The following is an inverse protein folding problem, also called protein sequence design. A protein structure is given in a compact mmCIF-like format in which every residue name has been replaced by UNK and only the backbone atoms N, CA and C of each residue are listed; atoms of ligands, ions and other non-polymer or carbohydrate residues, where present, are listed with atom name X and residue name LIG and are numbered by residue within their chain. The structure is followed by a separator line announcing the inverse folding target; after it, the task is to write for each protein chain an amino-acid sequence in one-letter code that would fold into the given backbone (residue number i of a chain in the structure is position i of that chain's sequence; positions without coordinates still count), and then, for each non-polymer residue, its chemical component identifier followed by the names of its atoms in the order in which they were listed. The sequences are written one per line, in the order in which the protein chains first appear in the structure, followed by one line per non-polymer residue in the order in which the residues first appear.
data_IF_814682401614
#
_entry.id   IF_814682401614
#
_cell.length_a   1.000
_cell.length_b   1.000
_cell.length_c   1.000
_cell.angle_alpha   90.00
_cell.angle_beta   90.00
_cell.angle_gamma   90.00
#
_symmetry.space_group_name_H-M   'P 1'
#
loop_
_entity.id
_entity.type
_entity.pdbx_description
1 polymer ?
#
# COMPACT_ATOMS: atom_id res chain seq x y z
N UNK A 1 -10.61 -5.84 19.88
CA UNK A 1 -9.99 -6.90 19.95
C UNK A 1 -8.55 -6.75 21.44
N UNK A 2 -9.26 -6.65 22.49
CA UNK A 2 -8.02 -6.17 23.76
C UNK A 2 -7.39 -7.71 24.38
N UNK A 3 -6.56 -8.13 23.75
CA UNK A 3 -5.92 -8.94 24.32
C UNK A 3 -4.58 -8.56 24.06
N UNK A 4 -4.08 -7.68 25.82
CA UNK A 4 -2.62 -7.58 25.55
C UNK A 4 -1.64 -8.77 25.86
N UNK A 5 -0.91 -8.89 24.49
CA UNK A 5 0.08 -9.97 25.15
C UNK A 5 0.99 -8.81 24.64
N UNK A 6 2.05 -9.03 25.41
CA UNK A 6 3.18 -8.09 25.66
C UNK A 6 4.19 -8.83 24.49
N UNK A 7 4.87 -7.97 23.98
CA UNK A 7 5.89 -8.42 22.99
C UNK A 7 5.37 -9.44 21.58
N UNK A 8 4.57 -8.66 21.32
CA UNK A 8 3.69 -8.61 19.75
C UNK A 8 5.12 -7.79 19.32
N UNK A 9 6.18 -8.36 18.39
CA UNK A 9 6.56 -8.14 17.31
C UNK A 9 5.84 -7.92 15.96
N UNK A 10 5.68 -7.72 15.14
CA UNK A 10 5.03 -7.63 13.82
C UNK A 10 6.05 -8.47 13.01
N UNK A 11 6.44 -9.41 13.08
CA UNK A 11 7.47 -9.98 12.33
C UNK A 11 6.81 -10.56 11.08
N UNK A 12 5.48 -10.40 10.42
CA UNK A 12 4.63 -10.28 9.32
C UNK A 12 5.00 -9.02 7.92
N UNK A 13 5.00 -9.16 7.06
CA UNK A 13 5.38 -8.72 5.92
C UNK A 13 4.41 -7.43 6.02
N UNK A 14 4.42 -6.47 5.79
CA UNK A 14 3.69 -5.07 5.65
C UNK A 14 3.42 -5.20 4.35
N UNK A 15 1.59 -5.45 4.50
CA UNK A 15 0.88 -5.13 3.14
C UNK A 15 -0.49 -4.45 2.92
N UNK A 16 -0.68 -4.06 2.15
CA UNK A 16 -1.93 -3.55 1.82
C UNK A 16 -3.01 -4.08 0.95
N UNK A 17 -3.99 -4.79 1.15
CA UNK A 17 -5.40 -5.07 0.04
C UNK A 17 -6.43 -4.32 -0.32
N UNK A 18 -6.96 -4.32 -1.44
CA UNK A 18 -8.17 -4.42 -2.23
C UNK A 18 -9.09 -5.09 -2.26
N UNK A 19 -10.37 -5.80 -1.31
CA UNK A 19 -10.72 -6.80 -1.80
C UNK A 19 -12.10 -6.52 -2.14
N UNK A 20 -12.99 -7.42 -3.25
CA UNK A 20 -14.46 -7.25 -3.36
C UNK A 20 -14.83 -8.41 -2.75
N UNK A 21 -15.40 -8.19 -1.42
CA UNK A 21 -15.96 -9.74 -0.90
C UNK A 21 -17.84 -10.03 -1.01
N UNK A 22 -18.21 -8.73 -1.76
CA UNK A 22 -19.53 -8.29 -1.31
C UNK A 22 -20.25 -8.72 -3.26
N UNK A 23 -19.26 -9.30 -4.04
CA UNK A 23 -19.84 -9.88 -5.29
C UNK A 23 -20.47 -8.41 -6.09
N UNK A 24 -19.68 -7.28 -5.76
CA UNK A 24 -20.05 -6.03 -6.90
C UNK A 24 -19.00 -5.81 -7.35
N UNK A 25 -18.22 -6.70 -8.40
CA UNK A 25 -17.01 -6.78 -8.88
C UNK A 25 -17.02 -5.52 -10.17
N UNK A 26 -18.10 -5.81 -10.47
CA UNK A 26 -18.26 -4.69 -11.58
C UNK A 26 -18.18 -2.94 -11.56
N UNK A 27 -18.15 -3.04 -10.22
CA UNK A 27 -18.22 -1.44 -9.95
C UNK A 27 -16.59 -1.34 -9.20
N UNK A 28 -15.71 -0.66 -10.01
CA UNK A 28 -14.21 0.33 -10.02
C UNK A 28 -14.24 0.58 -8.53
N UNK A 29 -13.07 0.17 -7.82
CA UNK A 29 -12.62 0.88 -6.25
C UNK A 29 -11.09 1.05 -6.19
N UNK A 30 -10.72 2.52 -5.79
CA UNK A 30 -9.57 3.10 -6.20
C UNK A 30 -9.54 3.53 -4.21
N UNK A 31 -8.15 2.45 -4.19
CA UNK A 31 -7.78 3.26 -2.89
C UNK A 31 -6.08 3.93 -3.19
N UNK A 32 -6.12 4.86 -2.14
CA UNK A 32 -4.58 5.28 -2.19
C UNK A 32 -4.26 5.49 -1.14
N UNK A 33 -2.53 5.22 -1.06
CA UNK A 33 -1.95 5.39 -0.12
C UNK A 33 -0.44 6.52 -0.26
N UNK A 34 -0.59 7.46 0.68
CA UNK A 34 0.60 8.27 0.87
C UNK A 34 1.37 8.07 2.50
N UNK A 35 2.28 8.51 2.73
CA UNK A 35 3.63 8.65 3.94
C UNK A 35 3.46 7.57 4.49
N UNK A 36 2.98 6.35 4.00
CA UNK A 36 3.49 5.09 4.64
C UNK A 36 4.60 5.38 5.46
N UNK A 37 4.69 4.66 6.76
CA UNK A 37 6.02 4.49 7.55
C UNK A 37 5.65 3.54 8.61
N UNK A 38 6.81 2.69 8.58
CA UNK A 38 7.02 1.66 9.86
C UNK A 38 8.21 2.07 10.56
N UNK A 39 8.29 1.66 12.13
CA UNK A 39 8.95 1.90 13.18
C UNK A 39 9.54 0.66 13.31
N UNK A 40 11.13 0.87 13.44
CA UNK A 40 11.48 -0.14 13.85
C UNK A 40 11.87 -0.21 15.67
N UNK A 41 12.26 -1.23 16.17
CA UNK A 41 12.29 -1.53 17.25
C UNK A 41 13.49 -0.54 17.89
N UNK A 42 14.10 -0.20 17.30
CA UNK A 42 15.54 0.60 17.76
C UNK A 42 15.02 2.16 17.65
N UNK A 43 13.34 2.45 17.12
CA UNK A 43 12.94 3.69 17.11
C UNK A 43 13.25 4.73 15.63
N UNK A 44 14.02 3.69 14.59
CA UNK A 44 14.00 4.59 13.75
C UNK A 44 13.37 4.29 12.89
N UNK A 45 12.30 5.05 11.77
CA UNK A 45 11.24 5.13 10.71
C UNK A 45 12.18 4.83 9.16
N UNK A 46 11.19 3.60 8.83
CA UNK A 46 11.48 3.44 7.57
C UNK A 46 10.22 4.03 6.73
N UNK A 47 10.36 4.87 5.32
CA UNK A 47 9.07 5.28 4.46
C UNK A 47 9.14 3.92 3.67
N UNK A 48 7.75 3.81 3.36
CA UNK A 48 7.07 3.13 2.78
C UNK A 48 7.56 3.69 0.96
N UNK A 49 8.34 4.10 0.66
CA UNK A 49 8.95 5.29 -0.67
C UNK A 49 8.80 3.72 -1.64
N UNK A 50 9.43 2.56 -1.35
CA UNK A 50 9.31 1.89 -2.65
C UNK A 50 8.39 0.62 -2.23
N UNK A 51 7.71 -0.10 -3.51
CA UNK A 51 6.08 -0.51 -2.75
C UNK A 51 6.22 -1.64 -3.48
N UNK A 52 6.24 -2.96 -3.50
CA UNK A 52 5.98 -4.39 -4.57
C UNK A 52 4.28 -4.12 -4.49
N UNK A 53 3.67 -3.78 -6.01
CA UNK A 53 2.34 -3.96 -6.20
C UNK A 53 1.97 -5.25 -7.26
N UNK A 54 1.17 -6.33 -6.81
CA UNK A 54 0.46 -6.87 -7.59
C UNK A 54 -0.57 -7.30 -7.58
N UNK A 55 -1.27 -8.35 -8.03
CA UNK A 55 -2.24 -9.12 -7.80
C UNK A 55 -2.31 -10.85 -8.00
N UNK A 56 -3.44 -11.27 -6.90
CA UNK A 56 -3.11 -13.30 -7.19
C UNK A 56 -4.03 -13.39 -8.20
N UNK A 57 -4.55 -12.30 -9.20
CA UNK A 57 -5.69 -12.93 -10.36
C UNK A 57 -4.96 -11.85 -11.59
N UNK A 58 -4.50 -12.72 -12.24
CA UNK A 58 -3.82 -12.14 -13.43
C UNK A 58 -4.76 -11.74 -14.39
N UNK A 59 -5.77 -12.14 -14.46
CA UNK A 59 -7.10 -11.57 -15.14
C UNK A 59 -7.99 -11.16 -15.02
N UNK A 60 -7.77 -10.23 -13.84
CA UNK A 60 -8.86 -9.38 -13.18
C UNK A 60 -8.70 -8.41 -13.48
N UNK A 61 -9.69 -8.00 -13.67
CA UNK A 61 -10.10 -5.92 -14.00
C UNK A 61 -9.27 -5.33 -12.84
N UNK A 62 -7.77 -5.42 -12.68
CA UNK A 62 -7.06 -4.67 -11.72
C UNK A 62 -6.06 -3.68 -12.25
N UNK A 63 -5.69 -2.85 -11.63
CA UNK A 63 -4.49 -1.78 -12.13
C UNK A 63 -3.96 -1.39 -10.74
N UNK A 64 -2.86 -0.66 -11.07
CA UNK A 64 -2.01 0.01 -9.78
C UNK A 64 -0.85 1.06 -10.35
N UNK A 65 -0.16 1.64 -9.38
CA UNK A 65 0.61 2.28 -9.69
C UNK A 65 0.89 3.64 -9.04
N UNK A 66 2.08 4.47 -9.19
CA UNK A 66 2.56 5.47 -8.28
C UNK A 66 2.30 7.17 -8.89
N UNK A 67 1.93 8.33 -8.37
CA UNK A 67 1.81 9.32 -9.09
C UNK A 67 3.40 10.15 -8.12
N UNK A 68 3.42 10.78 -8.29
CA UNK A 68 4.51 12.26 -7.85
C UNK A 68 4.32 11.88 -6.08
N UNK A 69 2.61 11.83 -5.47
CA UNK A 69 2.20 12.12 -4.20
C UNK A 69 1.59 10.62 -3.93
N UNK A 70 1.52 9.35 -4.34
CA UNK A 70 1.04 8.61 -3.35
C UNK A 70 1.13 7.03 -4.50
N UNK A 71 0.58 6.19 -3.97
CA UNK A 71 0.32 4.74 -4.34
C UNK A 71 -0.91 4.69 -4.85
N UNK A 72 -1.79 4.38 -5.68
CA UNK A 72 -3.21 3.60 -5.93
C UNK A 72 -2.89 2.33 -6.30
N UNK A 73 -4.69 1.78 -6.09
CA UNK A 73 -4.38 0.15 -6.80
C UNK A 73 -6.11 0.62 -6.78
N UNK A 74 -6.46 -0.16 -8.04
CA UNK A 74 -8.05 -0.27 -8.65
C UNK A 74 -8.27 -1.85 -9.45
N UNK A 75 -9.13 -1.95 -8.57
CA UNK A 75 -9.75 -3.27 -8.94
C UNK A 75 -11.23 -3.17 -9.31
N UNK A 76 -11.98 -3.95 -10.09
CA UNK A 76 -13.27 -4.06 -10.03
C UNK A 76 -13.60 -3.32 -12.25
N UNK A 77 -15.17 -3.34 -12.50
CA UNK A 77 -15.44 -2.27 -13.70
C UNK A 77 -14.62 -3.02 -14.43
N UNK A 78 -14.35 -1.90 -15.43
CA UNK A 78 -13.79 -2.07 -16.60
C UNK A 78 -12.38 -1.91 -16.52
N UNK A 79 -11.82 -2.09 -15.13
CA UNK A 79 -9.99 -1.85 -15.48
C UNK A 79 -9.22 -2.32 -16.06
N UNK A 80 -8.47 -1.94 -16.96
CA UNK A 80 -7.59 -2.86 -17.42
C UNK A 80 -6.16 -2.70 -16.79
N UNK A 81 -4.82 -3.15 -16.59
CA UNK A 81 -3.69 -3.30 -15.92
C UNK A 81 -3.04 -2.73 -17.07
N UNK A 82 -2.35 -1.21 -16.47
CA UNK A 82 -1.11 -0.65 -17.16
C UNK A 82 0.10 -1.00 -16.57
N UNK A 83 0.48 -2.06 -15.61
CA UNK A 83 1.31 -2.04 -15.18
C UNK A 83 1.67 -3.65 -15.33
N UNK A 84 2.89 -4.23 -15.23
CA UNK A 84 3.27 -5.33 -14.96
C UNK A 84 2.56 -6.24 -13.78
N UNK A 85 2.95 -7.58 -13.90
CA UNK A 85 2.68 -8.03 -12.17
C UNK A 85 3.84 -9.24 -11.70
N UNK A 86 4.28 -8.82 -10.94
CA UNK A 86 4.30 -7.60 -10.14
C UNK A 86 5.22 -6.34 -10.61
N UNK A 87 4.94 -4.90 -10.02
CA UNK A 87 5.75 -3.67 -10.16
C UNK A 87 6.27 -3.63 -8.91
N UNK A 88 7.90 -3.00 -9.30
CA UNK A 88 7.97 -2.35 -7.99
C UNK A 88 8.29 -0.83 -8.06
N UNK A 89 7.28 0.19 -8.31
CA UNK A 89 7.37 1.64 -8.40
C UNK A 89 7.92 2.45 -6.72
N UNK A 90 8.57 3.08 -6.98
CA UNK A 90 9.18 3.93 -6.35
C UNK A 90 8.54 5.51 -6.36
N UNK A 91 7.89 6.32 -5.02
CA UNK A 91 7.24 7.15 -4.67
C UNK A 91 8.74 8.30 -4.38
N UNK A 92 8.70 9.24 -4.81
CA UNK A 92 9.76 10.17 -4.40
C UNK A 92 9.55 10.63 -2.58
N UNK A 93 10.14 10.54 -1.85
CA UNK A 93 9.51 10.70 -0.57
C UNK A 93 9.60 12.88 -0.07
N UNK A 94 8.87 13.61 -0.35
CA UNK A 94 8.61 14.44 0.10
C UNK A 94 9.32 14.45 1.71
N UNK A 95 10.27 15.03 1.13
CA UNK A 95 11.51 15.65 2.30
C UNK A 95 10.51 16.04 3.37
N UNK A 96 9.73 15.23 4.50
CA UNK A 96 9.19 15.93 5.74
C UNK A 96 10.18 16.30 6.72
N UNK A 97 10.17 17.74 6.40
CA UNK A 97 11.26 18.62 7.47
C UNK A 97 10.13 18.91 8.67
N UNK A 98 10.47 18.03 9.73
CA UNK A 98 10.09 18.20 10.84
C UNK A 98 10.91 18.99 11.44
N UNK A 99 10.68 20.36 11.85
CA UNK A 99 10.98 21.45 12.91
C UNK A 99 10.33 20.65 14.08
N UNK A 100 11.47 20.10 14.85
CA UNK A 100 10.87 19.70 16.32
C UNK A 100 11.11 21.49 16.78
N UNK A 101 9.75 21.50 16.90
CA UNK A 101 9.48 22.61 18.50
C UNK A 101 10.05 22.35 19.51
N UNK A 102 11.45 22.79 20.30
CA UNK A 102 12.07 23.31 21.48
C UNK A 102 11.30 23.51 22.41
#
# INVERSE_FOLDING_TARGET
MDHPVASINLHGGLGLFQEDWAGTAQNAREGRTKNGYNRKLDGTWNSWSTQKISSNNVLANWDGGVTNDYFWFKAGGTTTPSISNPTTPSLNPHRLHLTAFS
#
